data_IF_282734858647
#
_entry.id   IF_282734858647
#
_cell.length_a   1.000
_cell.length_b   1.000
_cell.length_c   1.000
_cell.angle_alpha   90.00
_cell.angle_beta   90.00
_cell.angle_gamma   90.00
#
_symmetry.space_group_name_H-M   'P 1'
#
loop_
_entity.id
_entity.type
_entity.pdbx_description
1 polymer ?
#
# COMPACT_ATOMS: atom_id res chain seq x y z
N UNK A 1 98.68 -10.91 -79.43
CA UNK A 1 97.04 -11.54 -78.93
C UNK A 1 96.68 -11.82 -78.22
N UNK A 2 95.70 -11.57 -77.41
CA UNK A 2 94.63 -12.30 -76.80
C UNK A 2 95.27 -13.43 -75.95
N UNK A 3 94.59 -14.03 -75.00
CA UNK A 3 93.63 -13.69 -73.81
C UNK A 3 93.69 -13.68 -72.43
N UNK A 4 93.18 -13.46 -71.24
CA UNK A 4 92.30 -13.44 -70.49
C UNK A 4 92.48 -14.70 -69.80
N UNK A 5 92.15 -14.16 -68.02
CA UNK A 5 91.39 -15.30 -67.06
C UNK A 5 91.95 -14.71 -65.87
N UNK A 6 92.03 -13.94 -64.51
CA UNK A 6 90.98 -13.91 -63.70
C UNK A 6 90.71 -14.91 -62.79
N UNK A 7 91.86 -14.60 -61.68
CA UNK A 7 91.40 -14.59 -60.29
C UNK A 7 89.89 -14.24 -59.68
N UNK A 8 89.20 -15.27 -59.30
CA UNK A 8 87.98 -14.67 -58.31
C UNK A 8 87.85 -15.52 -57.11
N UNK A 9 88.03 -15.71 -55.74
CA UNK A 9 87.74 -16.05 -54.89
C UNK A 9 86.41 -15.57 -54.16
N UNK A 10 85.71 -16.36 -54.37
CA UNK A 10 84.03 -16.43 -53.44
C UNK A 10 83.99 -16.34 -52.10
N UNK A 11 83.80 -15.64 -51.39
CA UNK A 11 83.66 -15.59 -50.02
C UNK A 11 81.78 -15.99 -49.96
N UNK A 12 81.83 -16.79 -49.39
CA UNK A 12 79.85 -17.44 -49.43
C UNK A 12 79.75 -16.55 -47.87
N UNK A 13 78.79 -15.12 -47.92
CA UNK A 13 78.84 -14.56 -46.87
C UNK A 13 76.94 -15.31 -46.45
N UNK A 14 76.84 -16.32 -45.71
CA UNK A 14 75.70 -17.26 -45.08
C UNK A 14 74.53 -16.15 -44.38
N UNK A 15 73.92 -14.85 -44.96
CA UNK A 15 73.12 -14.36 -44.37
C UNK A 15 71.96 -15.17 -43.31
N UNK A 16 72.08 -14.90 -42.28
CA UNK A 16 71.01 -15.10 -41.46
C UNK A 16 69.96 -14.49 -41.97
N UNK A 17 68.42 -15.54 -42.63
CA UNK A 17 67.36 -15.20 -42.63
C UNK A 17 66.74 -14.71 -41.01
N UNK A 18 66.64 -13.90 -40.70
CA UNK A 18 66.24 -12.64 -39.54
C UNK A 18 64.75 -12.90 -40.07
N UNK A 19 63.61 -14.42 -39.75
CA UNK A 19 62.36 -13.92 -40.28
C UNK A 19 62.35 -13.00 -38.90
N UNK A 20 61.96 -11.63 -39.34
CA UNK A 20 60.72 -10.58 -38.51
C UNK A 20 59.71 -12.01 -38.26
N UNK A 21 59.93 -11.81 -36.92
CA UNK A 21 58.57 -12.47 -35.92
C UNK A 21 57.59 -11.46 -36.52
N UNK A 22 56.57 -11.80 -36.88
CA UNK A 22 55.31 -11.61 -37.23
C UNK A 22 54.82 -11.30 -35.77
N UNK A 23 54.74 -10.06 -35.40
CA UNK A 23 54.43 -9.44 -34.30
C UNK A 23 53.05 -9.98 -33.57
N UNK A 24 52.69 -10.94 -32.99
CA UNK A 24 52.34 -11.82 -32.37
C UNK A 24 50.64 -11.03 -31.50
N UNK A 25 50.46 -9.49 -31.61
CA UNK A 25 49.68 -8.33 -30.93
C UNK A 25 48.25 -9.24 -31.49
N UNK A 26 47.28 -9.15 -30.73
CA UNK A 26 46.03 -9.28 -31.58
C UNK A 26 45.42 -7.92 -32.11
N UNK A 27 44.95 -7.93 -33.06
CA UNK A 27 44.10 -7.09 -34.08
C UNK A 27 43.23 -5.90 -33.14
N UNK A 28 43.11 -4.77 -33.60
CA UNK A 28 42.20 -3.80 -33.01
C UNK A 28 40.96 -4.55 -33.05
N UNK A 29 40.65 -5.33 -34.42
CA UNK A 29 38.85 -5.68 -34.13
C UNK A 29 38.61 -7.24 -33.73
N UNK A 30 39.37 -7.91 -33.16
CA UNK A 30 39.33 -8.93 -32.16
C UNK A 30 39.34 -8.15 -30.88
N UNK A 31 40.30 -7.23 -30.84
CA UNK A 31 40.27 -6.53 -29.31
C UNK A 31 38.87 -5.58 -28.81
N UNK A 32 38.55 -5.34 -29.76
CA UNK A 32 37.06 -4.56 -29.77
C UNK A 32 35.87 -5.34 -29.88
N UNK A 33 36.11 -6.69 -30.64
CA UNK A 33 35.02 -8.04 -30.72
C UNK A 33 34.99 -8.40 -29.27
N UNK A 34 36.04 -9.01 -29.08
CA UNK A 34 35.81 -9.51 -28.30
C UNK A 34 35.37 -8.77 -26.30
N UNK A 35 36.37 -7.47 -26.54
CA UNK A 35 35.63 -6.61 -25.34
C UNK A 35 34.24 -6.74 -25.32
N UNK A 36 33.29 -6.58 -26.75
CA UNK A 36 31.81 -6.28 -26.47
C UNK A 36 31.46 -7.36 -25.97
N UNK A 37 32.02 -8.89 -26.79
CA UNK A 37 31.14 -9.94 -25.91
C UNK A 37 31.19 -9.86 -24.45
N UNK A 38 32.40 -9.67 -23.89
CA UNK A 38 32.61 -9.48 -22.51
C UNK A 38 31.86 -8.67 -21.49
N UNK A 39 31.39 -7.67 -22.50
CA UNK A 39 30.55 -6.35 -21.99
C UNK A 39 29.21 -6.79 -22.40
N UNK A 40 28.79 -7.66 -23.00
CA UNK A 40 27.22 -8.19 -23.15
C UNK A 40 26.45 -7.35 -24.10
N UNK A 41 27.62 -6.45 -25.05
CA UNK A 41 27.41 -5.76 -26.37
C UNK A 41 27.10 -3.90 -25.68
N UNK A 42 27.17 -3.89 -24.17
CA UNK A 42 26.58 -3.03 -23.34
C UNK A 42 27.82 -1.59 -23.82
N UNK A 43 29.01 -2.11 -23.90
CA UNK A 43 30.09 -1.05 -24.19
C UNK A 43 30.72 -1.67 -25.24
N UNK A 44 31.65 -0.93 -25.77
CA UNK A 44 32.23 -0.63 -27.19
C UNK A 44 33.58 0.03 -26.82
N UNK A 45 34.85 -0.54 -27.67
CA UNK A 45 36.09 0.34 -27.56
C UNK A 45 35.88 0.56 -29.27
N UNK A 46 36.31 1.87 -29.06
CA UNK A 46 36.22 2.77 -30.15
C UNK A 46 37.86 3.01 -30.52
N UNK A 47 38.38 3.58 -29.66
CA UNK A 47 39.97 3.74 -29.97
C UNK A 47 40.65 3.00 -29.26
N UNK A 48 41.72 2.54 -29.75
CA UNK A 48 42.30 1.97 -28.64
C UNK A 48 43.96 1.66 -29.23
N UNK A 49 45.11 1.68 -27.94
CA UNK A 49 46.14 2.04 -28.27
C UNK A 49 46.82 0.52 -27.30
N UNK A 50 47.35 0.03 -27.85
CA UNK A 50 47.95 -1.65 -26.81
C UNK A 50 49.44 -1.21 -26.50
N UNK A 51 49.37 -1.29 -25.42
CA UNK A 51 51.14 -1.35 -25.23
C UNK A 51 51.83 -2.52 -24.60
N UNK A 52 52.36 -3.26 -25.30
CA UNK A 52 52.68 -4.94 -24.29
C UNK A 52 53.85 -4.22 -23.56
N UNK A 53 53.22 -5.27 -22.40
CA UNK A 53 54.15 -5.26 -20.99
C UNK A 53 54.97 -6.18 -20.77
N UNK A 54 54.54 -7.51 -21.49
CA UNK A 54 55.01 -8.60 -20.78
C UNK A 54 54.59 -9.85 -22.08
N UNK A 55 55.45 -10.69 -22.40
CA UNK A 55 55.18 -11.96 -23.23
C UNK A 55 55.56 -12.82 -23.24
N UNK A 56 55.34 -14.07 -22.67
CA UNK A 56 55.99 -15.33 -22.86
C UNK A 56 54.82 -16.63 -23.44
N UNK A 57 55.76 -17.04 -24.52
CA UNK A 57 55.07 -18.14 -25.49
C UNK A 57 54.21 -17.54 -25.96
N UNK A 58 52.74 -18.14 -26.31
CA UNK A 58 51.65 -17.43 -26.94
C UNK A 58 50.60 -16.99 -25.89
N UNK A 59 51.23 -16.21 -24.53
CA UNK A 59 50.67 -15.71 -23.79
C UNK A 59 51.35 -13.95 -24.02
N UNK A 60 50.25 -12.78 -23.85
CA UNK A 60 50.97 -11.83 -23.70
C UNK A 60 50.01 -10.85 -22.68
N UNK A 61 50.92 -10.02 -22.15
CA UNK A 61 50.11 -8.80 -21.32
C UNK A 61 49.99 -7.11 -21.56
N UNK A 62 49.41 -6.63 -22.09
CA UNK A 62 48.95 -5.52 -22.57
C UNK A 62 48.48 -4.38 -21.38
N UNK A 63 49.13 -3.33 -21.69
CA UNK A 63 47.84 -1.74 -21.27
C UNK A 63 47.14 -0.95 -22.49
N UNK A 64 46.11 -1.26 -22.15
CA UNK A 64 45.14 -0.81 -23.01
C UNK A 64 44.76 0.75 -23.02
N UNK A 65 45.21 1.75 -23.63
CA UNK A 65 44.29 3.16 -23.02
C UNK A 65 43.66 3.70 -24.52
N UNK A 66 42.12 4.20 -24.36
CA UNK A 66 41.63 4.76 -25.42
C UNK A 66 40.74 5.31 -25.08
N UNK A 67 39.02 5.33 -26.03
CA UNK A 67 37.81 6.00 -25.87
C UNK A 67 37.05 4.60 -25.94
N UNK A 68 36.51 4.31 -24.96
CA UNK A 68 35.02 3.82 -24.90
C UNK A 68 33.62 4.65 -24.81
N UNK A 69 32.68 3.65 -25.78
CA UNK A 69 31.24 4.41 -25.64
C UNK A 69 30.55 3.49 -24.94
N UNK A 70 29.09 3.42 -24.81
CA UNK A 70 28.14 2.66 -24.55
C UNK A 70 27.01 2.47 -25.63
N UNK A 71 26.58 1.27 -26.04
CA UNK A 71 25.61 1.29 -26.87
C UNK A 71 24.30 2.08 -26.89
N UNK A 72 24.35 2.71 -25.87
CA UNK A 72 22.57 2.59 -25.22
C UNK A 72 23.09 3.87 -24.28
N UNK A 73 22.21 4.60 -23.92
CA UNK A 73 21.99 5.52 -22.45
C UNK A 73 21.87 4.78 -21.59
N UNK A 74 23.11 4.59 -20.14
CA UNK A 74 23.16 4.29 -19.16
C UNK A 74 22.51 5.14 -18.32
N UNK A 75 22.29 4.58 -17.28
CA UNK A 75 21.13 5.32 -16.11
C UNK A 75 21.50 5.02 -14.79
N UNK A 76 21.72 5.36 -13.63
CA UNK A 76 21.89 4.74 -12.30
C UNK A 76 21.01 5.62 -11.12
N UNK A 77 19.84 4.84 -10.42
CA UNK A 77 19.17 5.47 -9.61
C UNK A 77 19.62 6.14 -8.70
N UNK A 78 19.90 7.23 -8.36
CA UNK A 78 19.87 7.90 -7.66
C UNK A 78 19.07 8.94 -6.56
N UNK A 79 17.46 8.59 -6.33
CA UNK A 79 16.93 9.03 -5.74
C UNK A 79 14.93 8.35 -5.71
N UNK A 80 14.31 8.40 -4.50
CA UNK A 80 12.96 7.75 -5.05
C UNK A 80 12.19 9.28 -3.77
N UNK A 81 11.39 9.78 -4.20
CA UNK A 81 9.95 10.96 -3.94
C UNK A 81 8.99 10.46 -4.08
N UNK A 82 7.98 9.65 -2.96
CA UNK A 82 7.01 8.91 -3.13
C UNK A 82 6.80 8.11 -4.03
N UNK A 83 6.40 7.77 -5.52
CA UNK A 83 6.05 6.97 -6.92
C UNK A 83 7.21 7.29 -7.73
N UNK A 84 8.24 8.39 -7.74
CA UNK A 84 8.87 8.63 -8.56
C UNK A 84 10.16 7.84 -7.92
N UNK A 85 10.81 7.84 -9.31
CA UNK A 85 12.21 7.29 -9.54
C UNK A 85 13.45 8.78 -10.05
N UNK A 86 14.05 8.41 -9.55
CA UNK A 86 15.39 9.54 -9.75
C UNK A 86 16.49 9.00 -10.78
N UNK A 87 16.75 9.21 -11.57
CA UNK A 87 17.89 8.44 -12.39
C UNK A 87 19.13 9.70 -12.70
N UNK A 88 20.32 9.46 -13.01
CA UNK A 88 21.55 10.23 -13.75
C UNK A 88 21.37 9.12 -14.87
N UNK A 89 21.72 9.95 -16.34
CA UNK A 89 22.04 9.71 -17.25
C UNK A 89 23.48 9.20 -16.42
N UNK A 90 24.75 8.23 -16.43
CA UNK A 90 25.76 8.69 -16.34
C UNK A 90 26.44 7.83 -17.81
N UNK A 91 25.89 7.28 -18.92
CA UNK A 91 26.71 7.11 -20.03
C UNK A 91 25.57 7.81 -21.31
N UNK A 92 26.49 8.28 -22.25
CA UNK A 92 25.18 9.34 -23.09
C UNK A 92 25.91 7.99 -24.43
N UNK A 93 24.87 7.26 -24.97
CA UNK A 93 25.07 6.24 -26.33
C UNK A 93 25.94 7.22 -27.50
N UNK A 94 26.74 6.41 -27.86
CA UNK A 94 28.05 6.39 -28.70
C UNK A 94 29.44 7.67 -28.27
N UNK A 95 28.88 8.38 -26.87
CA UNK A 95 30.02 9.46 -26.59
C UNK A 95 30.94 8.69 -26.29
N UNK A 96 32.32 9.10 -26.60
CA UNK A 96 33.50 8.49 -26.16
C UNK A 96 33.94 9.09 -24.34
N UNK A 97 34.46 7.93 -23.72
CA UNK A 97 34.59 8.36 -22.48
C UNK A 97 35.90 7.72 -22.22
N UNK A 98 37.23 8.39 -22.28
CA UNK A 98 38.53 7.74 -21.86
C UNK A 98 38.20 6.90 -20.34
N UNK A 99 39.12 5.87 -21.06
CA UNK A 99 39.77 4.52 -20.33
C UNK A 99 40.93 3.65 -20.77
N UNK A 100 41.36 3.16 -19.42
CA UNK A 100 42.74 2.75 -19.50
C UNK A 100 41.82 0.95 -18.64
N UNK A 101 42.95 0.08 -19.02
CA UNK A 101 42.82 -1.34 -18.65
C UNK A 101 44.36 -1.93 -18.84
N UNK A 102 43.99 -3.77 -18.59
CA UNK A 102 45.23 -4.49 -18.47
C UNK A 102 44.31 -5.45 -19.13
N UNK A 103 45.04 -5.58 -20.53
CA UNK A 103 44.43 -6.92 -21.14
C UNK A 103 45.53 -8.50 -21.46
N UNK A 104 45.25 -9.40 -20.69
CA UNK A 104 46.03 -10.71 -21.50
C UNK A 104 45.57 -11.39 -22.52
N UNK A 105 46.34 -11.28 -23.10
CA UNK A 105 45.56 -12.77 -24.64
C UNK A 105 46.62 -13.76 -24.84
N UNK A 106 46.26 -14.60 -25.48
CA UNK A 106 46.52 -16.22 -25.28
C UNK A 106 46.45 -16.49 -26.13
N UNK A 107 47.21 -17.29 -27.51
CA UNK A 107 46.84 -17.57 -29.16
C UNK A 107 48.18 -16.94 -30.24
N UNK A 108 47.59 -16.85 -31.13
CA UNK A 108 48.60 -16.67 -32.15
C UNK A 108 47.65 -16.27 -33.32
N UNK A 109 47.83 -15.72 -34.34
CA UNK A 109 47.59 -15.40 -35.87
C UNK A 109 47.03 -16.25 -36.52
N UNK A 110 47.60 -17.50 -36.31
CA UNK A 110 46.89 -18.97 -37.00
C UNK A 110 46.17 -19.46 -36.00
N UNK A 111 46.05 -19.00 -35.16
CA UNK A 111 45.19 -20.21 -33.55
C UNK A 111 43.82 -19.16 -33.97
N UNK A 112 44.11 -17.52 -33.71
CA UNK A 112 43.12 -16.86 -33.16
C UNK A 112 44.14 -16.64 -31.71
N UNK A 113 43.56 -15.58 -31.30
CA UNK A 113 43.72 -14.79 -29.91
C UNK A 113 42.06 -14.89 -29.13
N UNK A 114 42.19 -15.32 -27.70
CA UNK A 114 41.31 -15.11 -26.56
C UNK A 114 42.10 -14.10 -25.68
N UNK A 115 41.45 -12.77 -25.94
CA UNK A 115 41.58 -11.74 -24.42
C UNK A 115 40.60 -11.99 -23.69
N UNK A 116 41.34 -11.30 -22.03
CA UNK A 116 41.21 -11.45 -20.80
C UNK A 116 41.23 -9.77 -20.29
N UNK A 117 39.70 -8.97 -20.14
CA UNK A 117 40.16 -7.40 -18.98
C UNK A 117 40.26 -7.37 -18.07
N UNK A 118 40.77 -6.69 -17.65
CA UNK A 118 40.81 -6.58 -16.41
C UNK A 118 41.68 -5.31 -15.86
N UNK A 119 41.42 -4.91 -14.37
CA UNK A 119 41.92 -3.92 -14.03
C UNK A 119 41.09 -1.93 -14.80
N UNK A 120 40.21 -2.47 -15.02
CA UNK A 120 39.34 -1.07 -16.01
C UNK A 120 39.11 0.30 -15.23
N UNK A 121 40.00 1.21 -15.93
CA UNK A 121 39.66 2.65 -14.97
C UNK A 121 39.19 3.47 -15.99
N UNK A 122 38.21 4.25 -16.02
CA UNK A 122 37.33 4.91 -16.51
C UNK A 122 36.96 6.39 -15.80
N UNK A 123 36.91 7.67 -16.97
CA UNK A 123 36.61 8.98 -15.99
C UNK A 123 34.62 8.67 -15.71
N UNK A 124 33.93 7.84 -16.64
CA UNK A 124 32.57 7.74 -16.18
C UNK A 124 32.78 6.54 -14.85
N UNK A 125 31.32 7.32 -14.32
CA UNK A 125 30.51 5.90 -13.31
C UNK A 125 30.96 4.93 -13.77
N UNK A 126 30.80 3.67 -12.98
CA UNK A 126 30.97 2.10 -13.56
C UNK A 126 29.25 1.81 -13.64
N UNK A 127 29.07 1.05 -14.57
CA UNK A 127 27.71 0.58 -14.73
C UNK A 127 26.94 1.76 -15.19
N UNK A 128 25.29 0.97 -14.74
CA UNK A 128 24.35 1.59 -15.40
C UNK A 128 23.47 0.92 -16.37
N UNK A 129 21.85 0.92 -16.40
CA UNK A 129 21.11 0.00 -16.53
C UNK A 129 20.52 0.50 -17.70
N UNK A 130 20.22 0.33 -18.97
CA UNK A 130 18.79 0.83 -20.29
C UNK A 130 17.44 1.01 -19.29
N UNK A 131 16.92 1.88 -20.27
CA UNK A 131 15.46 2.01 -19.56
C UNK A 131 14.60 1.32 -19.87
N UNK A 132 14.99 0.26 -20.82
CA UNK A 132 14.37 -0.56 -21.17
C UNK A 132 14.30 -2.28 -20.14
N UNK A 133 15.56 -2.41 -19.82
CA UNK A 133 16.27 -2.66 -18.30
C UNK A 133 15.53 -2.08 -17.29
N UNK A 134 15.31 -0.95 -16.94
CA UNK A 134 14.56 -0.67 -15.91
C UNK A 134 13.12 -1.09 -15.48
N UNK A 135 12.62 -0.78 -16.87
CA UNK A 135 10.92 -1.33 -16.67
C UNK A 135 10.30 -0.33 -15.92
N UNK A 136 8.77 -0.57 -15.97
CA UNK A 136 7.84 0.40 -15.41
C UNK A 136 7.12 1.16 -15.59
N UNK A 137 6.78 1.82 -15.66
CA UNK A 137 6.16 3.36 -16.01
C UNK A 137 7.08 4.28 -16.10
N UNK A 138 7.46 5.04 -17.12
CA UNK A 138 8.60 5.85 -17.55
C UNK A 138 7.55 7.45 -17.62
N UNK A 139 6.41 7.81 -16.92
CA UNK A 139 6.10 8.99 -16.53
C UNK A 139 6.70 8.82 -15.04
N UNK A 140 7.45 8.12 -14.39
CA UNK A 140 7.59 8.53 -13.19
C UNK A 140 8.98 8.31 -12.85
N UNK A 141 9.31 8.26 -14.28
CA UNK A 141 11.25 7.93 -14.28
C UNK A 141 11.66 9.48 -15.00
N UNK A 142 12.49 9.99 -13.51
CA UNK A 142 12.87 11.76 -13.87
C UNK A 142 15.11 11.47 -14.55
N UNK A 143 15.20 12.02 -15.49
CA UNK A 143 16.50 11.84 -15.70
C UNK A 143 17.07 13.40 -15.16
N UNK A 144 17.67 13.21 -13.99
CA UNK A 144 18.13 14.33 -12.98
C UNK A 144 19.32 15.52 -14.11
N UNK A 145 19.87 15.09 -14.96
CA UNK A 145 20.77 15.62 -15.87
C UNK A 145 20.05 16.02 -17.38
N UNK A 146 19.10 15.32 -17.21
CA UNK A 146 18.43 15.66 -18.55
C UNK A 146 18.02 17.35 -18.65
N UNK A 147 18.10 17.74 -19.41
CA UNK A 147 17.40 19.19 -20.06
C UNK A 147 16.29 19.80 -19.64
N UNK A 148 14.83 18.39 -19.86
CA UNK A 148 13.94 18.72 -19.55
C UNK A 148 13.25 18.31 -18.12
N UNK A 149 14.25 17.89 -17.50
CA UNK A 149 14.16 17.65 -15.89
C UNK A 149 13.72 18.49 -14.79
N UNK A 150 13.94 20.00 -15.09
CA UNK A 150 13.51 20.52 -14.24
C UNK A 150 11.78 20.83 -14.72
N UNK A 151 11.63 21.17 -15.95
CA UNK A 151 10.23 21.39 -16.25
C UNK A 151 9.03 20.15 -15.68
N UNK A 152 9.37 19.30 -15.96
CA UNK A 152 9.00 17.93 -15.71
C UNK A 152 8.93 17.77 -13.88
N UNK A 153 9.89 17.97 -12.89
CA UNK A 153 10.07 18.42 -11.57
C UNK A 153 9.13 19.33 -10.97
N UNK A 154 9.55 20.58 -11.85
CA UNK A 154 8.23 21.92 -11.66
C UNK A 154 6.05 21.28 -11.72
N UNK A 155 6.43 20.54 -12.73
CA UNK A 155 4.86 20.63 -12.95
C UNK A 155 4.55 19.29 -12.11
N UNK A 156 5.44 18.23 -11.48
CA UNK A 156 5.53 17.35 -10.35
C UNK A 156 4.95 18.15 -9.08
N UNK A 157 6.09 19.19 -8.59
CA UNK A 157 6.01 19.58 -7.87
C UNK A 157 4.72 20.37 -7.34
N UNK A 158 3.95 21.45 -8.44
CA UNK A 158 2.75 21.64 -8.39
C UNK A 158 1.90 20.98 -8.27
N UNK A 159 1.63 19.82 -8.48
CA UNK A 159 0.40 18.75 -8.37
C UNK A 159 0.59 18.19 -7.02
N UNK A 160 1.35 18.34 -6.86
CA UNK A 160 1.50 17.88 -5.22
C UNK A 160 1.28 19.34 -3.78
N UNK A 161 1.46 20.54 -4.57
CA UNK A 161 1.23 21.91 -4.12
C UNK A 161 -0.85 21.58 -4.32
N UNK A 162 -1.19 21.60 -5.33
CA UNK A 162 -2.43 21.47 -5.67
C UNK A 162 -3.35 20.48 -4.56
N UNK A 163 -2.75 19.16 -4.27
CA UNK A 163 -3.10 18.17 -3.17
C UNK A 163 -3.07 18.87 -2.05
N UNK A 164 -2.13 19.16 -1.92
CA UNK A 164 -2.03 20.24 -0.37
C UNK A 164 -3.08 21.03 0.07
N UNK A 165 -3.39 21.78 -1.14
CA UNK A 165 -4.44 23.08 -1.20
C UNK A 165 -5.84 21.65 -1.21
N UNK A 166 -6.09 20.82 -2.03
CA UNK A 166 -7.40 20.38 -1.55
C UNK A 166 -7.22 19.59 -0.80
N UNK A 167 -6.91 18.84 0.11
CA UNK A 167 -6.58 18.03 1.19
C UNK A 167 -7.27 19.28 2.24
N UNK A 168 -6.61 20.40 2.25
CA UNK A 168 -6.89 21.80 3.36
C UNK A 168 -9.04 22.08 2.83
N UNK A 169 -9.04 22.09 1.70
CA UNK A 169 -10.54 21.97 1.26
C UNK A 169 -11.13 20.85 1.83
N UNK A 170 -10.87 19.53 1.61
CA UNK A 170 -11.65 18.49 2.52
C UNK A 170 -11.00 18.27 4.10
N UNK A 171 -10.37 19.03 4.61
CA UNK A 171 -10.57 18.84 5.98
C UNK A 171 -11.41 19.62 6.74
N UNK A 172 -11.99 21.32 5.92
CA UNK A 172 -13.00 21.71 6.55
C UNK A 172 -14.33 20.89 6.04
N UNK A 173 -14.89 20.69 4.97
CA UNK A 173 -15.59 19.35 4.71
C UNK A 173 -15.78 18.56 5.62
N UNK A 174 -14.61 17.69 6.11
CA UNK A 174 -14.76 16.80 7.24
C UNK A 174 -15.40 17.77 8.47
N UNK A 175 -14.69 18.55 8.75
CA UNK A 175 -15.19 19.56 10.15
C UNK A 175 -16.78 19.77 9.86
N UNK A 176 -17.26 20.23 8.78
CA UNK A 176 -18.57 20.94 8.76
C UNK A 176 -19.28 19.40 8.66
N UNK A 177 -18.88 18.59 8.37
CA UNK A 177 -19.83 17.19 8.71
C UNK A 177 -19.68 16.80 9.58
N UNK A 178 -19.00 16.26 10.65
CA UNK A 178 -18.71 15.85 11.66
C UNK A 178 -19.68 17.30 12.93
N UNK A 179 -19.70 18.21 12.42
CA UNK A 179 -20.95 19.21 12.97
C UNK A 179 -22.14 18.94 13.28
N UNK A 180 -22.23 18.60 11.72
CA UNK A 180 -24.06 17.79 11.15
C UNK A 180 -24.23 17.10 11.78
N UNK A 181 -23.29 15.70 11.48
CA UNK A 181 -23.48 14.82 12.47
C UNK A 181 -23.78 14.97 13.90
N UNK A 182 -23.03 15.38 14.75
CA UNK A 182 -23.01 15.84 16.29
C UNK A 182 -24.33 16.33 16.24
N UNK A 183 -25.23 17.14 15.55
CA UNK A 183 -26.27 17.92 15.64
C UNK A 183 -27.68 17.04 15.52
N UNK A 184 -27.17 15.90 14.33
CA UNK A 184 -28.12 14.87 14.34
C UNK A 184 -28.22 13.88 15.78
N UNK A 185 -26.67 13.33 15.95
CA UNK A 185 -27.10 12.59 17.15
C UNK A 185 -27.73 12.98 18.23
N UNK A 186 -27.70 14.67 18.55
CA UNK A 186 -28.37 15.13 19.46
C UNK A 186 -29.59 15.39 19.35
N UNK A 187 -30.09 16.00 18.18
CA UNK A 187 -31.78 15.44 18.06
C UNK A 187 -32.30 14.37 18.18
N UNK A 188 -31.63 13.45 17.81
CA UNK A 188 -31.85 11.69 17.98
C UNK A 188 -31.70 11.44 19.39
N UNK A 189 -31.12 11.97 20.36
CA UNK A 189 -30.64 11.81 21.54
C UNK A 189 -32.20 12.45 22.55
N UNK A 190 -32.29 13.45 21.86
CA UNK A 190 -33.32 14.14 22.27
C UNK A 190 -34.61 13.96 22.25
N UNK A 191 -34.80 12.98 21.07
CA UNK A 191 -36.25 12.69 20.83
C UNK A 191 -36.27 11.30 21.64
N UNK A 192 -35.54 10.70 22.24
CA UNK A 192 -35.76 9.65 23.43
C UNK A 192 -36.50 9.95 24.62
N UNK A 193 -35.92 11.70 24.82
CA UNK A 193 -36.26 12.06 26.08
C UNK A 193 -35.29 12.18 27.90
N UNK A 194 -35.37 12.74 28.23
CA UNK A 194 -34.74 12.41 29.21
C UNK A 194 -35.40 11.93 31.06
N UNK A 195 -34.55 11.51 31.81
CA UNK A 195 -35.23 10.59 33.52
C UNK A 195 -35.09 12.02 33.88
N UNK A 196 -35.52 11.46 35.21
CA UNK A 196 -36.00 12.46 36.38
C UNK A 196 -34.70 13.64 37.16
N UNK A 197 -33.69 13.45 36.52
CA UNK A 197 -32.52 14.02 36.57
C UNK A 197 -31.61 14.55 36.03
N UNK A 198 -32.85 15.09 34.69
CA UNK A 198 -32.63 15.87 33.31
C UNK A 198 -31.40 15.05 31.97
N UNK A 199 -30.77 13.46 32.54
CA UNK A 199 -30.35 12.79 31.76
C UNK A 199 -30.71 11.80 30.21
N UNK A 200 -30.05 12.50 29.66
CA UNK A 200 -30.84 12.00 28.16
C UNK A 200 -31.11 10.46 27.81
N UNK A 201 -32.60 9.97 27.93
CA UNK A 201 -32.47 8.37 27.44
C UNK A 201 -32.33 8.05 26.31
N UNK A 202 -32.11 6.56 26.49
CA UNK A 202 -31.76 5.72 24.81
C UNK A 202 -33.26 4.91 25.11
N UNK A 203 -33.47 4.36 23.58
CA UNK A 203 -33.96 3.58 23.26
C UNK A 203 -34.50 2.52 23.98
N UNK A 204 -33.54 1.73 24.92
CA UNK A 204 -33.52 1.00 25.99
C UNK A 204 -33.67 1.15 27.22
N UNK A 205 -33.58 2.64 28.31
CA UNK A 205 -34.22 3.48 28.80
C UNK A 205 -35.76 3.46 28.99
N UNK A 206 -36.10 4.48 27.38
CA UNK A 206 -37.18 4.09 27.61
C UNK A 206 -38.34 2.57 27.81
N UNK A 207 -37.84 1.84 26.35
CA UNK A 207 -38.40 0.18 26.69
C UNK A 207 -38.70 -0.03 28.06
N UNK A 208 -37.35 0.14 28.66
CA UNK A 208 -37.44 -0.37 30.67
C UNK A 208 -38.00 0.13 31.09
N UNK A 209 -38.33 1.27 31.39
CA UNK A 209 -39.16 1.98 31.91
C UNK A 209 -40.78 1.89 31.92
N UNK A 210 -41.04 1.74 30.60
CA UNK A 210 -42.41 0.90 29.76
C UNK A 210 -42.72 -0.71 30.80
N UNK A 211 -42.12 -1.07 30.34
CA UNK A 211 -41.54 -2.74 31.13
C UNK A 211 -42.29 -2.59 32.68
N UNK A 212 -41.45 -2.07 33.06
CA UNK A 212 -41.44 -1.92 34.81
C UNK A 212 -42.87 -1.56 35.11
N UNK A 213 -43.58 -0.68 34.43
CA UNK A 213 -45.00 -0.29 34.61
C UNK A 213 -45.88 -1.12 34.23
N UNK A 214 -45.18 -2.44 33.37
CA UNK A 214 -46.21 -3.34 33.15
C UNK A 214 -46.20 -4.82 34.23
N UNK A 215 -44.54 -4.62 34.76
CA UNK A 215 -44.49 -5.38 35.53
C UNK A 215 -45.28 -5.27 36.94
N UNK A 216 -45.21 -3.71 37.36
CA UNK A 216 -45.70 -3.27 38.31
C UNK A 216 -47.16 -3.82 38.28
N UNK A 217 -48.04 -3.55 37.24
CA UNK A 217 -49.27 -4.07 37.43
C UNK A 217 -49.28 -5.85 36.83
N UNK A 218 -48.58 -6.44 36.81
CA UNK A 218 -48.44 -7.74 36.92
C UNK A 218 -48.37 -8.16 38.68
N UNK A 219 -47.82 -7.57 39.35
CA UNK A 219 -47.51 -8.15 40.63
C UNK A 219 -48.38 -7.50 41.65
N UNK A 220 -49.85 -6.59 41.31
CA UNK A 220 -50.23 -6.18 41.60
C UNK A 220 -51.50 -7.25 41.55
N UNK A 221 -51.62 -7.50 40.20
CA UNK A 221 -52.69 -8.48 39.95
C UNK A 221 -52.65 -10.02 39.89
N UNK A 222 -51.30 -10.51 40.56
CA UNK A 222 -50.53 -11.54 40.27
C UNK A 222 -51.71 -13.28 40.89
N UNK A 223 -51.80 -13.85 40.00
CA UNK A 223 -53.07 -14.59 40.23
C UNK A 223 -52.95 -15.62 41.17
N UNK A 224 -51.47 -15.80 41.48
CA UNK A 224 -51.83 -17.09 42.86
C UNK A 224 -51.34 -15.73 44.13
N UNK A 225 -50.94 -14.78 44.13
CA UNK A 225 -51.91 -14.02 45.53
C UNK A 225 -53.16 -13.58 45.28
N UNK A 226 -54.15 -13.59 44.24
CA UNK A 226 -55.21 -13.81 44.30
C UNK A 226 -56.25 -14.72 44.70
N UNK A 227 -55.25 -16.26 44.32
CA UNK A 227 -56.06 -17.31 44.80
C UNK A 227 -55.70 -17.31 46.11
N UNK A 228 -54.58 -17.79 46.27
CA UNK A 228 -54.46 -17.08 47.99
C UNK A 228 -55.44 -16.53 48.74
N UNK A 229 -55.51 -15.40 48.62
CA UNK A 229 -56.71 -14.54 49.36
C UNK A 229 -57.76 -15.28 49.27
N UNK A 230 -58.02 -15.61 48.29
CA UNK A 230 -59.99 -16.13 47.75
C UNK A 230 -59.84 -17.76 48.35
N UNK A 231 -59.11 -17.91 48.51
CA UNK A 231 -59.00 -19.65 49.22
C UNK A 231 -59.44 -19.11 50.92
N UNK A 232 -58.20 -18.20 51.35
CA UNK A 232 -58.29 -17.90 52.71
C UNK A 232 -59.83 -17.30 53.39
N UNK A 233 -59.97 -16.23 52.62
CA UNK A 233 -61.42 -15.19 52.96
C UNK A 233 -62.60 -15.80 52.67
N UNK A 234 -62.73 -16.32 51.30
CA UNK A 234 -63.82 -16.43 51.05
C UNK A 234 -64.42 -18.25 51.04
N UNK A 235 -63.13 -19.07 49.95
CA UNK A 235 -63.98 -20.66 49.89
C UNK A 235 -63.71 -21.09 51.00
N UNK A 236 -62.57 -21.34 52.02
CA UNK A 236 -62.45 -21.97 52.72
C UNK A 236 -63.51 -21.64 54.03
N UNK A 237 -63.97 -20.44 54.53
CA UNK A 237 -65.08 -20.32 55.30
C UNK A 237 -66.49 -20.63 54.93
N UNK A 238 -67.03 -20.07 54.19
CA UNK A 238 -67.99 -21.42 52.72
C UNK A 238 -67.79 -22.50 52.83
N UNK A 239 -66.67 -23.73 52.61
CA UNK A 239 -66.73 -24.86 52.87
C UNK A 239 -67.14 -25.47 54.57
N UNK A 240 -66.19 -24.61 55.51
CA UNK A 240 -66.43 -24.92 56.62
C UNK A 240 -67.95 -24.82 56.97
N UNK A 241 -68.51 -23.85 56.48
CA UNK A 241 -70.04 -23.66 56.85
C UNK A 241 -71.06 -24.53 56.28
N UNK A 242 -70.78 -25.02 55.43
CA UNK A 242 -71.30 -26.44 54.46
C UNK A 242 -71.63 -27.59 55.00
N UNK A 243 -69.99 -27.61 55.49
CA UNK A 243 -69.54 -29.15 56.15
C UNK A 243 -70.69 -29.39 57.65
N UNK A 244 -70.77 -28.23 58.13
CA UNK A 244 -71.51 -28.19 59.19
C UNK A 244 -72.93 -28.20 59.56
N UNK A 245 -73.50 -28.66 57.71
CA UNK A 245 -74.89 -29.13 57.97
C UNK A 245 -75.07 -30.29 57.54
N UNK A 246 -75.77 -30.84 58.29
CA UNK A 246 -76.24 -32.32 58.04
C UNK A 246 -76.40 -33.50 56.90
N UNK A 247 -76.46 -32.35 55.66
CA UNK A 247 -76.09 -32.32 54.02
C UNK A 247 -75.34 -31.64 53.22
N UNK A 248 -73.84 -31.82 52.89
CA UNK A 248 -73.47 -30.51 52.37
C UNK A 248 -73.03 -31.42 50.33
N UNK A 249 -73.57 -30.48 50.17
CA UNK A 249 -73.56 -30.59 48.49
C UNK A 249 -72.14 -29.26 48.12
N UNK A 250 -70.97 -29.89 48.17
CA UNK A 250 -70.26 -29.04 47.95
C UNK A 250 -69.53 -28.68 46.26
N UNK A 251 -70.16 -29.63 45.33
CA UNK A 251 -70.06 -28.98 44.25
C UNK A 251 -70.77 -27.75 43.98
N UNK A 252 -71.21 -27.12 44.20
CA UNK A 252 -71.30 -25.71 43.50
C UNK A 252 -70.62 -25.25 44.06
N UNK A 253 -69.78 -24.89 45.42
CA UNK A 253 -68.87 -24.02 46.04
C UNK A 253 -67.53 -24.57 45.18
N UNK A 254 -67.51 -25.64 44.58
CA UNK A 254 -66.02 -26.10 43.99
C UNK A 254 -66.00 -25.28 42.14
N UNK A 255 -67.42 -25.32 41.80
CA UNK A 255 -67.69 -25.05 40.32
C UNK A 255 -67.50 -23.10 40.76
N UNK A 256 -68.07 -22.58 41.65
CA UNK A 256 -68.00 -21.42 41.78
C UNK A 256 -66.30 -20.53 41.88
N UNK A 257 -65.94 -21.77 42.94
CA UNK A 257 -64.33 -21.17 42.98
C UNK A 257 -63.52 -21.25 41.71
N UNK A 258 -63.79 -22.16 41.23
CA UNK A 258 -62.79 -22.83 39.64
C UNK A 258 -63.30 -21.48 38.67
N UNK A 259 -64.65 -21.08 38.75
CA UNK A 259 -65.33 -19.84 37.37
C UNK A 259 -64.41 -18.95 37.97
N UNK A 260 -64.63 -18.08 39.41
CA UNK A 260 -63.88 -16.84 39.66
C UNK A 260 -62.03 -17.17 39.37
N UNK A 261 -61.76 -17.89 39.63
CA UNK A 261 -60.28 -18.26 39.68
C UNK A 261 -59.74 -18.37 38.36
N UNK A 262 -60.78 -19.04 37.34
CA UNK A 262 -60.53 -18.94 35.77
C UNK A 262 -60.38 -17.58 35.31
N UNK A 263 -61.48 -17.22 36.22
CA UNK A 263 -61.85 -15.64 35.24
C UNK A 263 -60.53 -14.51 36.07
N UNK A 264 -60.33 -14.62 37.21
CA UNK A 264 -59.18 -14.27 37.23
C UNK A 264 -57.63 -14.01 36.30
N UNK A 265 -57.74 -15.54 36.19
CA UNK A 265 -56.19 -15.37 34.98
C UNK A 265 -56.22 -15.44 34.37
N UNK A 266 -57.86 -15.14 33.52
CA UNK A 266 -58.06 -14.93 31.96
C UNK A 266 -57.87 -13.49 31.85
N UNK A 267 -58.21 -12.78 33.20
CA UNK A 267 -58.17 -11.11 33.23
C UNK A 267 -56.76 -10.75 33.17
N UNK A 268 -55.70 -10.96 34.24
CA UNK A 268 -54.66 -10.89 33.86
C UNK A 268 -53.74 -11.52 32.94
N UNK A 269 -53.86 -12.53 31.89
CA UNK A 269 -53.14 -12.83 30.58
C UNK A 269 -53.63 -11.38 29.52
N UNK A 270 -54.79 -11.17 29.60
CA UNK A 270 -55.66 -10.11 28.82
C UNK A 270 -55.78 -8.66 29.23
N UNK A 271 -54.94 -8.47 30.41
CA UNK A 271 -54.10 -7.38 30.40
C UNK A 271 -52.69 -7.13 30.73
N UNK A 272 -52.25 -8.03 30.97
CA UNK A 272 -50.90 -8.49 30.46
C UNK A 272 -50.20 -8.36 29.02
N UNK A 273 -51.40 -9.15 28.03
CA UNK A 273 -51.01 -9.03 26.41
C UNK A 273 -51.40 -7.47 25.75
N UNK A 274 -52.43 -7.19 26.36
CA UNK A 274 -52.69 -5.78 26.08
C UNK A 274 -51.48 -4.59 26.44
N UNK A 275 -50.89 -4.85 27.30
CA UNK A 275 -49.99 -4.12 27.89
C UNK A 275 -48.65 -4.06 27.24
N UNK A 276 -48.02 -5.32 27.06
CA UNK A 276 -47.16 -5.82 26.23
C UNK A 276 -47.30 -5.41 24.58
N UNK A 277 -48.54 -5.60 23.75
CA UNK A 277 -48.70 -5.36 22.71
C UNK A 277 -48.93 -3.79 22.66
N UNK A 278 -49.23 -2.89 23.45
CA UNK A 278 -49.37 -1.20 23.71
C UNK A 278 -47.78 -0.88 23.25
N UNK A 279 -47.05 -1.44 24.42
CA UNK A 279 -45.54 -1.23 24.50
C UNK A 279 -44.64 -1.16 23.01
N UNK A 280 -45.31 -2.25 22.46
CA UNK A 280 -44.65 -2.30 21.07
C UNK A 280 -45.21 -1.76 20.18
N UNK A 281 -46.08 -1.34 20.12
CA UNK A 281 -46.90 -0.05 19.15
C UNK A 281 -46.27 0.95 19.80
N UNK A 282 -45.85 1.30 20.98
CA UNK A 282 -45.61 2.81 21.46
C UNK A 282 -44.29 2.91 20.85
N UNK A 283 -43.62 1.92 21.30
CA UNK A 283 -41.93 1.60 20.82
C UNK A 283 -41.77 2.05 19.57
N UNK A 284 -42.41 1.54 18.42
CA UNK A 284 -42.76 1.21 17.07
C UNK A 284 -43.30 2.38 16.51
N UNK A 285 -43.87 3.36 16.92
CA UNK A 285 -43.90 4.71 17.01
C UNK A 285 -42.78 5.75 16.77
N UNK A 286 -42.16 5.16 18.08
CA UNK A 286 -41.20 6.53 18.28
C UNK A 286 -40.31 5.99 17.10
N UNK A 287 -39.47 4.72 16.81
CA UNK A 287 -38.52 4.06 16.13
C UNK A 287 -38.92 4.76 14.67
N UNK A 288 -39.88 4.41 14.41
CA UNK A 288 -40.42 5.37 12.78
C UNK A 288 -40.12 6.64 12.89
N UNK A 289 -40.29 7.59 13.85
CA UNK A 289 -39.95 8.80 13.67
C UNK A 289 -38.25 9.14 14.05
N UNK A 290 -37.45 8.15 14.54
CA UNK A 290 -36.36 8.56 14.91
C UNK A 290 -35.75 7.89 13.53
N UNK A 291 -36.08 7.00 12.94
CA UNK A 291 -35.32 6.04 11.97
C UNK A 291 -34.85 6.58 10.67
N UNK A 292 -35.63 8.11 10.20
CA UNK A 292 -35.01 8.73 9.24
C UNK A 292 -33.70 9.67 9.42
N UNK A 293 -33.82 9.97 10.65
CA UNK A 293 -32.68 10.73 11.26
C UNK A 293 -31.36 9.66 11.31
N UNK A 294 -31.76 8.60 11.74
CA UNK A 294 -30.62 7.94 12.08
C UNK A 294 -29.91 7.32 10.45
N UNK A 295 -30.75 7.27 9.23
CA UNK A 295 -30.41 7.05 7.86
C UNK A 295 -29.51 8.01 7.78
N UNK A 296 -30.15 9.56 7.53
CA UNK A 296 -29.60 10.89 7.21
C UNK A 296 -28.03 10.63 7.69
N UNK A 297 -28.12 10.50 9.91
CA UNK A 297 -26.69 10.25 10.12
C UNK A 297 -25.90 9.41 9.35
N UNK A 298 -26.52 8.57 8.76
CA UNK A 298 -25.66 6.58 8.79
C UNK A 298 -25.14 7.49 6.79
N UNK A 299 -26.22 8.48 6.00
CA UNK A 299 -25.35 8.64 5.37
C UNK A 299 -24.37 9.72 4.94
N UNK A 300 -24.10 10.58 5.78
CA UNK A 300 -23.13 11.64 6.35
C UNK A 300 -21.67 11.16 6.69
N UNK A 301 -22.13 9.93 7.96
CA UNK A 301 -21.00 9.32 8.31
C UNK A 301 -20.16 8.48 7.14
N UNK A 302 -20.82 8.06 6.34
CA UNK A 302 -20.18 7.06 5.23
C UNK A 302 -19.57 8.24 4.37
N UNK A 303 -20.11 9.72 4.12
CA UNK A 303 -19.71 10.74 3.20
C UNK A 303 -18.17 11.12 4.20
N UNK A 304 -18.30 11.37 5.12
CA UNK A 304 -17.35 11.79 5.93
C UNK A 304 -16.01 10.62 5.72
N UNK A 305 -16.30 9.43 5.87
CA UNK A 305 -15.39 8.17 5.88
C UNK A 305 -14.47 8.17 4.75
N UNK A 306 -15.61 8.57 3.15
CA UNK A 306 -14.73 8.86 1.91
C UNK A 306 -14.31 9.98 1.95
N UNK A 307 -14.05 10.96 2.71
CA UNK A 307 -13.33 12.14 2.49
C UNK A 307 -12.12 11.98 3.76
N UNK A 308 -12.56 11.10 4.49
CA UNK A 308 -11.43 10.74 5.34
C UNK A 308 -10.26 9.74 5.04
N UNK A 309 -10.38 8.91 4.30
CA UNK A 309 -9.96 7.90 3.25
C UNK A 309 -8.96 8.75 2.12
N UNK A 310 -9.76 9.66 1.10
CA UNK A 310 -9.30 10.85 0.15
C UNK A 310 -8.13 11.78 0.59
N UNK A 311 -8.39 12.19 1.98
CA UNK A 311 -7.30 12.84 2.86
C UNK A 311 -5.69 12.63 3.40
N UNK A 312 -5.94 11.38 3.91
CA UNK A 312 -5.11 10.22 4.33
C UNK A 312 -4.58 9.59 2.89
N UNK A 313 -4.99 9.68 2.09
CA UNK A 313 -4.30 8.78 0.64
C UNK A 313 -3.15 10.09 -0.14
N UNK A 314 -3.92 11.42 0.22
CA UNK A 314 -3.08 12.63 -0.43
C UNK A 314 -2.51 12.82 0.85
N UNK A 315 -2.16 12.58 2.25
CA UNK A 315 -1.65 13.30 2.98
C UNK A 315 -0.27 12.04 2.97
N UNK A 316 -0.45 11.18 2.81
CA UNK A 316 0.58 9.88 2.73
C UNK A 316 1.75 10.35 1.52
N UNK A 317 0.82 9.99 0.35
CA UNK A 317 1.29 10.52 -0.93
C UNK A 317 2.56 12.26 -1.23
N UNK A 318 2.28 13.05 -0.60
CA UNK A 318 2.67 14.77 0.17
C UNK A 318 3.60 14.13 0.87
N UNK A 319 3.55 13.53 1.92
CA UNK A 319 4.42 13.00 3.31
C UNK A 319 5.95 12.29 2.34
N UNK A 320 5.64 11.60 1.60
CA UNK A 320 6.71 10.67 1.23
C UNK A 320 7.24 11.44 -0.15
N UNK A 321 6.44 12.35 -0.56
CA UNK A 321 7.23 13.26 -1.63
C UNK A 321 8.07 14.29 -0.85
N UNK A 322 7.99 14.90 0.11
CA UNK A 322 8.53 15.94 0.65
C UNK A 322 9.30 15.59 1.67
N UNK A 323 8.98 13.77 2.20
CA UNK A 323 10.71 13.29 2.46
C UNK A 323 11.65 12.84 1.85
N UNK A 324 11.55 12.31 0.44
CA UNK A 324 12.21 11.94 -0.03
C UNK A 324 13.29 13.45 -1.50
N UNK A 325 12.09 14.61 -1.43
CA UNK A 325 12.69 15.64 -1.91
C UNK A 325 13.85 16.08 -1.18
N UNK A 326 13.69 15.77 0.59
CA UNK A 326 14.67 16.69 1.63
C UNK A 326 15.55 15.37 1.63
N UNK A 327 15.70 14.34 1.32
CA UNK A 327 16.54 13.30 1.39
C UNK A 327 17.42 13.46 0.29
N UNK A 328 17.05 13.91 -1.43
CA UNK A 328 17.79 13.95 -2.27
C UNK A 328 18.70 15.55 -2.42
N UNK A 329 18.12 16.33 -1.68
CA UNK A 329 18.61 17.52 -1.46
C UNK A 329 20.10 17.77 -0.48
N UNK A 330 19.55 16.71 0.63
CA UNK A 330 20.90 16.38 1.78
C UNK A 330 22.06 15.63 0.81
N UNK A 331 21.82 14.79 -0.42
CA UNK A 331 22.51 13.76 -0.40
C UNK A 331 23.09 14.62 -2.14
N UNK A 332 22.85 15.85 -2.13
CA UNK A 332 22.98 16.48 -3.70
C UNK A 332 22.98 16.28 -4.95
N UNK A 333 21.67 15.85 -5.26
CA UNK A 333 21.53 14.93 -5.83
C UNK A 333 19.95 16.02 -6.92
N UNK A 334 19.24 16.80 -5.46
CA UNK A 334 18.50 18.29 -6.10
C UNK A 334 19.55 19.41 -5.23
N UNK A 335 19.34 20.29 -5.68
CA UNK A 335 19.91 21.24 -5.55
C UNK A 335 19.41 22.23 -5.42
#
# INVERSE_FOLDING_TARGET
MKEAWKTLTVLMIASPCYVLADANTPTDDVVKQQFAEQTGGVMRLQRVTLKQLDARGNQATYMLEGDMAAAEDLYIRVGVAGDYFFYERVWTRGRPVKFSAMMTSVGTKDSGWQTEFFSLQMAAKRGGRTLKEIGGDESKNLIVNDHKFMAQFAKINASFAASKATMKTLQGQQDALKTEIAALEEQINRSWGTDANGKPLDRSDVQQAMLEKMYEVDRQNDPLKFENHYYKTIYEPALTACQKKAVCDAGPLRAERDAVLNEQKRNYYRQHKEMSENIKAEMAVRDKKIAPLQKQKGELSAQLMALEIRYRDLARDEKYWQEGLEKMRRDGVLK
#
